data_IF_474129455659
#
_entry.id   IF_474129455659
#
_cell.length_a   1.000
_cell.length_b   1.000
_cell.length_c   1.000
_cell.angle_alpha   90.00
_cell.angle_beta   90.00
_cell.angle_gamma   90.00
#
_symmetry.space_group_name_H-M   'P 1'
#
loop_
_entity.id
_entity.type
_entity.pdbx_description
1 polymer ?
#
# COMPACT_ATOMS: atom_id res chain seq x y z
N UNK A 1 -1.22 -25.48 16.83
CA UNK A 1 -2.13 -26.18 15.72
C UNK A 1 -3.28 -24.69 15.91
N UNK A 2 -4.49 -24.58 14.98
CA UNK A 2 -5.12 -23.71 14.69
C UNK A 2 -5.99 -24.56 12.56
N UNK A 3 -6.48 -24.66 12.73
CA UNK A 3 -7.68 -24.54 11.53
C UNK A 3 -8.30 -23.57 10.94
N UNK A 4 -8.51 -22.71 10.09
CA UNK A 4 -9.08 -22.03 9.96
C UNK A 4 -10.16 -21.86 9.00
N UNK A 5 -11.36 -22.45 8.76
CA UNK A 5 -12.42 -23.34 7.87
C UNK A 5 -12.61 -22.58 7.01
N UNK A 6 -13.32 -21.61 6.85
CA UNK A 6 -13.62 -20.22 6.10
C UNK A 6 -12.50 -19.86 5.03
N UNK A 7 -11.41 -20.11 5.20
CA UNK A 7 -10.40 -19.89 4.82
C UNK A 7 -9.77 -20.55 3.99
N UNK A 8 -9.92 -21.39 4.60
CA UNK A 8 -9.16 -23.01 4.14
C UNK A 8 -7.76 -23.35 4.52
N UNK A 9 -7.30 -22.56 5.37
CA UNK A 9 -5.85 -22.08 6.04
C UNK A 9 -5.46 -23.07 7.12
N UNK A 10 -4.38 -23.98 7.49
CA UNK A 10 -3.63 -24.76 8.51
C UNK A 10 -2.46 -23.58 9.25
N UNK A 11 -2.55 -22.87 10.51
CA UNK A 11 -2.08 -22.10 11.01
C UNK A 11 -1.48 -23.63 12.44
N UNK A 12 0.18 -23.13 12.36
CA UNK A 12 1.75 -23.71 12.92
C UNK A 12 2.20 -22.96 13.44
N UNK A 13 2.95 -23.98 14.51
CA UNK A 13 4.30 -23.28 15.02
C UNK A 13 4.95 -24.17 13.99
N UNK A 14 6.33 -23.90 14.28
CA UNK A 14 7.70 -23.85 13.94
C UNK A 14 7.76 -25.72 14.13
N UNK A 15 7.60 -26.05 15.17
CA UNK A 15 7.85 -27.00 15.90
C UNK A 15 6.74 -28.31 15.11
N UNK A 16 5.69 -27.76 14.97
CA UNK A 16 4.55 -28.64 14.36
C UNK A 16 4.22 -28.53 12.88
N UNK A 17 5.44 -28.19 12.14
CA UNK A 17 5.70 -27.97 10.47
C UNK A 17 5.05 -29.33 10.22
N UNK A 18 5.61 -30.49 10.58
CA UNK A 18 5.50 -31.53 9.05
C UNK A 18 3.94 -32.05 9.77
N UNK A 19 3.39 -31.73 11.03
CA UNK A 19 1.71 -32.10 11.63
C UNK A 19 0.82 -30.87 10.76
N UNK A 20 1.36 -29.55 10.39
CA UNK A 20 0.72 -29.27 10.10
C UNK A 20 0.31 -29.29 8.51
N UNK A 21 1.54 -29.34 7.65
CA UNK A 21 1.27 -30.11 6.45
C UNK A 21 0.71 -30.65 6.03
N UNK A 22 1.08 -31.98 6.98
CA UNK A 22 0.43 -33.47 6.78
C UNK A 22 -1.19 -33.02 6.68
N UNK A 23 -1.80 -32.04 7.60
CA UNK A 23 -3.10 -31.66 7.76
C UNK A 23 -3.43 -31.00 6.54
N UNK A 24 -2.84 -29.74 6.59
CA UNK A 24 -3.03 -29.81 5.04
C UNK A 24 -3.39 -30.15 4.23
N UNK A 25 -2.51 -31.04 3.37
CA UNK A 25 -2.97 -31.64 2.41
C UNK A 25 -3.93 -32.94 2.98
N UNK A 26 -4.33 -33.30 4.09
CA UNK A 26 -5.63 -34.57 4.16
C UNK A 26 -6.71 -33.56 3.99
N UNK A 27 -6.88 -32.31 4.76
CA UNK A 27 -8.14 -31.80 4.18
C UNK A 27 -7.89 -30.83 3.17
N UNK A 28 -7.11 -30.94 2.15
CA UNK A 28 -7.17 -30.34 0.83
C UNK A 28 -6.89 -29.18 0.92
N UNK A 29 -6.49 -28.48 2.21
CA UNK A 29 -6.00 -26.69 1.85
C UNK A 29 -5.06 -26.36 1.58
N UNK A 30 -4.52 -25.46 0.82
CA UNK A 30 -3.72 -24.94 -0.07
C UNK A 30 -3.14 -23.49 0.34
N UNK A 31 -3.48 -23.26 1.80
CA UNK A 31 -2.73 -22.58 2.19
C UNK A 31 -2.25 -22.65 3.89
N UNK A 32 -0.95 -22.60 4.52
CA UNK A 32 0.02 -22.81 5.46
C UNK A 32 -0.06 -21.03 5.81
N UNK A 33 -0.01 -21.20 7.35
CA UNK A 33 0.86 -20.08 8.04
C UNK A 33 1.52 -20.64 9.14
N UNK A 34 2.72 -20.77 9.10
CA UNK A 34 3.84 -20.63 9.75
C UNK A 34 4.53 -19.39 10.97
N UNK A 35 4.05 -19.93 12.00
CA UNK A 35 4.38 -19.34 13.45
C UNK A 35 6.05 -19.48 13.88
N UNK A 36 7.05 -18.72 13.37
CA UNK A 36 8.34 -18.82 14.15
C UNK A 36 8.91 -18.70 15.32
N UNK A 37 7.88 -18.27 16.12
CA UNK A 37 8.42 -17.83 17.58
C UNK A 37 8.86 -18.94 18.35
N UNK A 38 10.41 -18.97 18.63
CA UNK A 38 10.90 -19.74 19.85
C UNK A 38 10.16 -19.43 20.91
N UNK A 39 10.83 -20.44 21.85
CA UNK A 39 10.40 -19.93 23.37
C UNK A 39 11.37 -18.78 23.72
N UNK A 40 11.16 -17.98 24.53
CA UNK A 40 11.76 -16.21 25.19
C UNK A 40 12.98 -16.66 25.62
N UNK A 41 13.77 -18.02 25.49
CA UNK A 41 14.89 -18.41 26.07
C UNK A 41 15.52 -18.94 25.19
N UNK A 42 15.28 -19.32 23.86
CA UNK A 42 15.97 -20.23 22.85
C UNK A 42 16.26 -19.45 21.39
N UNK A 43 15.65 -18.25 21.60
CA UNK A 43 16.23 -17.09 20.07
C UNK A 43 17.94 -17.55 19.43
N UNK A 44 18.67 -17.50 20.45
CA UNK A 44 20.10 -17.36 20.17
C UNK A 44 20.62 -18.81 19.43
N UNK A 45 20.11 -19.84 19.45
CA UNK A 45 20.52 -21.31 19.44
C UNK A 45 19.56 -21.81 18.43
N UNK A 46 18.66 -21.39 18.00
CA UNK A 46 18.00 -22.50 16.73
C UNK A 46 17.47 -22.36 15.50
N UNK A 47 18.64 -22.50 14.66
CA UNK A 47 18.56 -22.36 13.16
C UNK A 47 17.00 -23.20 12.73
N UNK A 48 16.61 -21.97 12.22
CA UNK A 48 14.92 -22.35 11.57
C UNK A 48 15.00 -23.09 10.24
N UNK A 49 14.88 -24.14 10.02
CA UNK A 49 14.91 -24.77 8.65
C UNK A 49 13.12 -25.07 7.83
N UNK A 50 12.70 -24.14 7.16
CA UNK A 50 11.63 -24.94 6.49
C UNK A 50 11.46 -25.07 5.22
N UNK A 51 12.43 -25.84 4.43
CA UNK A 51 12.75 -26.29 3.35
C UNK A 51 12.06 -27.46 3.34
N UNK A 52 11.30 -28.18 4.57
CA UNK A 52 10.56 -29.41 3.69
C UNK A 52 9.44 -29.01 3.51
N UNK A 53 8.41 -27.65 3.28
CA UNK A 53 7.72 -27.12 2.69
C UNK A 53 7.31 -27.77 1.25
N UNK A 54 8.51 -27.68 1.03
CA UNK A 54 8.91 -28.27 -0.79
C UNK A 54 8.73 -29.30 -0.77
N UNK A 55 8.24 -30.18 -0.09
CA UNK A 55 7.84 -31.71 -0.25
C UNK A 55 6.04 -31.94 -0.47
N UNK A 56 5.60 -30.78 -0.01
CA UNK A 56 4.33 -30.28 -0.56
C UNK A 56 3.94 -29.33 -1.77
N UNK A 57 4.33 -29.52 -2.42
CA UNK A 57 3.76 -28.80 -4.16
C UNK A 57 1.89 -28.34 -4.27
N UNK A 58 1.30 -29.23 -3.28
CA UNK A 58 -0.02 -28.65 -3.65
C UNK A 58 -0.53 -26.96 -2.85
N UNK A 59 0.60 -26.00 -2.14
CA UNK A 59 0.48 -25.05 -1.43
C UNK A 59 0.33 -24.05 -2.65
N UNK A 60 -0.53 -22.86 -2.52
CA UNK A 60 -0.79 -22.37 -3.28
C UNK A 60 -0.59 -21.08 -2.66
N UNK A 61 -0.65 -20.82 -1.26
CA UNK A 61 -0.32 -19.52 -0.41
C UNK A 61 0.71 -19.86 0.94
N UNK A 62 1.76 -19.19 0.85
CA UNK A 62 2.71 -19.25 2.30
C UNK A 62 3.34 -18.02 2.94
N UNK A 63 2.08 -18.31 4.20
CA UNK A 63 2.36 -17.22 5.14
C UNK A 63 4.01 -17.76 6.50
N UNK A 64 4.66 -16.59 6.50
CA UNK A 64 5.53 -16.70 8.01
C UNK A 64 5.54 -16.01 8.58
N UNK A 65 5.04 -16.00 10.39
CA UNK A 65 4.53 -14.38 10.97
C UNK A 65 6.11 -14.82 11.92
N UNK A 66 6.16 -13.91 12.96
CA UNK A 66 7.02 -13.51 13.91
C UNK A 66 8.80 -13.89 13.63
N UNK A 67 8.79 -13.73 12.99
CA UNK A 67 10.47 -13.78 12.68
C UNK A 67 11.35 -12.60 13.49
N UNK A 68 11.71 -12.80 14.19
CA UNK A 68 12.42 -11.77 15.58
C UNK A 68 13.62 -11.37 14.94
N UNK A 69 14.10 -9.92 15.29
CA UNK A 69 14.81 -9.20 15.32
C UNK A 69 15.82 -9.52 15.26
N UNK A 70 16.03 -10.55 16.32
CA UNK A 70 17.84 -10.97 16.82
C UNK A 70 17.78 -12.44 16.79
N UNK A 71 17.30 -12.69 15.30
CA UNK A 71 17.68 -14.22 14.90
C UNK A 71 19.30 -13.92 14.48
N UNK A 72 20.09 -14.90 14.96
CA UNK A 72 21.36 -14.93 14.91
C UNK A 72 22.02 -15.13 13.35
N UNK A 73 21.04 -15.75 12.79
CA UNK A 73 21.12 -16.17 11.48
C UNK A 73 19.88 -15.71 10.07
N UNK A 74 20.01 -15.27 9.13
CA UNK A 74 19.32 -14.53 8.38
C UNK A 74 18.38 -16.26 8.11
N UNK A 75 16.73 -16.16 8.04
CA UNK A 75 16.03 -17.52 7.55
C UNK A 75 16.05 -17.72 6.16
N UNK A 76 16.58 -18.47 5.99
CA UNK A 76 16.69 -18.84 4.28
C UNK A 76 15.40 -19.47 3.90
N UNK A 77 14.77 -18.73 2.72
CA UNK A 77 13.70 -18.77 2.04
C UNK A 77 14.00 -19.20 0.68
N UNK A 78 14.89 -19.41 0.50
CA UNK A 78 15.23 -19.37 -1.48
C UNK A 78 14.20 -20.71 -1.88
N UNK A 79 14.06 -21.75 -0.95
CA UNK A 79 13.21 -22.77 -0.88
C UNK A 79 11.92 -22.44 -1.69
N UNK A 80 11.29 -20.92 -1.43
CA UNK A 80 10.07 -20.90 -1.59
C UNK A 80 9.96 -20.90 -3.46
N UNK A 81 10.83 -20.86 -4.24
CA UNK A 81 11.19 -21.04 -5.73
C UNK A 81 10.87 -21.78 -5.98
N UNK A 82 11.09 -23.16 -5.07
CA UNK A 82 10.77 -24.60 -5.90
C UNK A 82 9.33 -25.06 -5.71
N UNK A 83 8.52 -23.89 -5.16
CA UNK A 83 6.63 -24.59 -4.79
C UNK A 83 6.19 -24.32 -6.18
N UNK A 84 5.47 -25.22 -6.52
CA UNK A 84 5.32 -24.71 -8.37
C UNK A 84 3.53 -24.49 -8.59
N UNK A 85 3.22 -23.97 -7.58
CA UNK A 85 1.98 -23.92 -7.63
C UNK A 85 1.76 -22.22 -6.11
N UNK A 86 2.81 -21.98 -5.88
CA UNK A 86 3.14 -20.93 -5.14
C UNK A 86 2.70 -19.72 -5.44
N UNK A 87 1.31 -18.74 -5.17
CA UNK A 87 0.28 -17.61 -5.93
C UNK A 87 0.54 -16.44 -4.70
N UNK A 88 0.87 -16.89 -3.50
CA UNK A 88 1.25 -15.67 -2.33
C UNK A 88 1.99 -15.82 -1.68
N UNK A 89 2.79 -15.19 -1.22
CA UNK A 89 3.57 -15.02 0.10
C UNK A 89 2.93 -14.02 0.59
N UNK A 90 3.27 -14.45 2.17
CA UNK A 90 3.18 -13.56 3.13
C UNK A 90 4.50 -13.42 4.37
N UNK A 91 5.02 -12.56 4.50
CA UNK A 91 5.98 -12.67 5.39
C UNK A 91 5.89 -11.63 6.51
N UNK A 92 5.60 -11.55 7.67
CA UNK A 92 6.21 -10.98 8.70
C UNK A 92 7.18 -11.03 9.33
N UNK A 93 8.30 -10.33 9.02
CA UNK A 93 9.62 -10.41 9.28
C UNK A 93 10.16 -9.35 9.90
N UNK A 94 10.13 -9.23 11.29
CA UNK A 94 11.04 -8.26 11.64
C UNK A 94 13.04 -8.74 11.67
N UNK A 95 13.36 -9.88 11.18
CA UNK A 95 14.48 -9.99 11.35
C UNK A 95 15.21 -10.14 9.96
N UNK A 96 16.52 -10.27 9.64
CA UNK A 96 17.09 -10.77 8.14
C UNK A 96 15.98 -11.85 7.40
N UNK A 97 16.26 -12.30 6.22
CA UNK A 97 15.96 -12.99 5.69
C UNK A 97 16.07 -13.49 4.47
N UNK A 98 16.70 -14.62 3.39
CA UNK A 98 16.87 -14.53 2.26
C UNK A 98 16.19 -14.87 1.31
N UNK A 99 15.76 -14.34 0.02
CA UNK A 99 14.62 -14.66 -0.42
C UNK A 99 15.37 -14.43 -1.95
N UNK A 100 14.90 -15.55 -3.33
CA UNK A 100 15.22 -14.97 -4.57
C UNK A 100 13.93 -15.25 -5.27
N UNK A 101 13.27 -14.32 -5.60
CA UNK A 101 11.62 -13.75 -6.58
C UNK A 101 11.94 -14.40 -7.88
N UNK A 102 13.27 -15.45 -8.39
CA UNK A 102 13.41 -15.33 -10.21
C UNK A 102 12.64 -16.44 -10.74
N UNK A 103 12.77 -17.47 -9.69
CA UNK A 103 11.86 -18.78 -9.49
C UNK A 103 10.56 -18.77 -9.62
N UNK A 104 10.02 -17.78 -8.94
CA UNK A 104 8.57 -17.62 -8.32
C UNK A 104 7.59 -16.85 -9.27
N UNK A 105 7.53 -17.83 -11.12
CA UNK A 105 6.97 -17.59 -12.20
C UNK A 105 5.17 -17.36 -12.17
N UNK A 106 4.55 -17.81 -11.47
CA UNK A 106 2.95 -17.94 -10.77
C UNK A 106 3.14 -16.79 -9.61
N UNK A 107 3.34 -16.06 -8.79
CA UNK A 107 2.98 -15.62 -7.85
C UNK A 107 2.50 -14.02 -8.26
N UNK A 108 1.20 -14.14 -7.71
CA UNK A 108 0.45 -12.72 -8.11
C UNK A 108 0.54 -11.55 -6.51
N UNK A 109 0.46 -12.42 -5.36
CA UNK A 109 0.37 -11.50 -4.30
C UNK A 109 1.41 -11.75 -3.71
N UNK A 110 2.55 -10.09 -2.69
CA UNK A 110 3.42 -10.39 -2.13
C UNK A 110 2.72 -9.13 -1.18
N UNK A 111 3.08 -10.12 0.77
CA UNK A 111 2.55 -8.90 1.18
C UNK A 111 4.05 -9.05 2.49
N UNK A 112 4.87 -8.29 2.74
CA UNK A 112 5.91 -8.68 2.83
C UNK A 112 6.54 -7.53 4.04
N UNK A 113 7.81 -7.80 4.81
CA UNK A 113 8.36 -6.44 5.37
C UNK A 113 9.98 -6.56 4.40
N UNK A 114 10.39 -5.17 4.02
CA UNK A 114 11.37 -5.19 3.26
C UNK A 114 12.80 -6.11 3.71
N UNK A 115 13.62 -6.42 3.02
CA UNK A 115 14.60 -7.24 3.32
C UNK A 115 15.93 -6.45 2.33
N UNK A 116 17.21 -6.65 3.00
CA UNK A 116 18.18 -5.67 1.66
C UNK A 116 18.62 -7.16 1.19
N UNK A 117 18.53 -8.26 1.74
CA UNK A 117 18.94 -9.93 1.15
C UNK A 117 17.53 -10.65 -0.36
N UNK A 118 16.80 -9.63 -0.66
CA UNK A 118 15.73 -9.72 -1.66
C UNK A 118 16.84 -10.13 -2.94
N UNK A 119 16.41 -10.91 -3.93
CA UNK A 119 16.89 -10.76 -5.06
C UNK A 119 16.08 -11.00 -6.44
N UNK A 120 16.37 -10.50 -7.31
CA UNK A 120 15.45 -10.59 -8.34
C UNK A 120 13.76 -10.38 -8.44
N UNK A 121 13.84 -8.99 -7.61
CA UNK A 121 11.96 -8.77 -7.20
C UNK A 121 11.34 -8.59 -8.26
N UNK A 122 12.54 -7.49 -9.39
CA UNK A 122 11.57 -7.02 -10.96
C UNK A 122 11.28 -7.95 -11.91
N UNK A 123 11.63 -9.73 -11.10
CA UNK A 123 10.96 -10.81 -11.99
C UNK A 123 9.40 -10.99 -12.32
N UNK A 124 8.87 -10.65 -10.96
CA UNK A 124 7.86 -10.75 -10.31
C UNK A 124 6.65 -10.04 -11.82
N UNK A 125 6.56 -10.19 -12.86
CA UNK A 125 5.94 -9.96 -14.07
C UNK A 125 4.21 -10.30 -13.66
N UNK A 126 4.10 -11.11 -13.07
CA UNK A 126 2.48 -12.22 -12.99
C UNK A 126 2.34 -11.13 -11.66
N UNK A 127 2.43 -10.88 -10.90
CA UNK A 127 1.97 -9.55 -9.75
C UNK A 127 1.19 -8.96 -9.53
N UNK A 128 0.09 -9.03 -8.84
CA UNK A 128 -1.65 -8.18 -8.75
C UNK A 128 -1.34 -7.44 -7.76
N UNK A 129 -0.48 -7.92 -6.32
CA UNK A 129 -0.60 -7.36 -5.42
C UNK A 129 0.44 -6.90 -4.37
N UNK A 130 0.46 -6.15 -4.25
CA UNK A 130 2.00 -5.92 -3.42
C UNK A 130 1.98 -4.77 -2.48
N UNK A 131 2.11 -5.44 -1.39
CA UNK A 131 2.57 -4.76 -0.01
C UNK A 131 3.94 -4.89 0.58
N UNK A 132 4.28 -3.75 0.91
CA UNK A 132 5.58 -3.75 1.73
C UNK A 132 5.69 -2.53 2.91
N UNK A 133 6.44 -3.58 3.83
CA UNK A 133 6.47 -2.23 5.10
C UNK A 133 8.17 -2.40 4.70
N UNK A 134 8.30 -0.83 5.27
CA UNK A 134 10.07 -0.76 5.20
C UNK A 134 10.93 -0.71 3.89
N UNK A 135 10.27 -0.97 3.07
CA UNK A 135 10.83 -0.31 1.79
C UNK A 135 12.28 0.64 1.89
N UNK A 136 13.74 0.31 1.49
CA UNK A 136 14.44 1.40 2.48
C UNK A 136 15.62 2.25 1.19
N UNK A 137 14.57 2.02 -0.02
CA UNK A 137 15.57 2.71 -1.35
C UNK A 137 15.09 3.99 -1.23
N UNK A 138 15.65 5.04 -2.25
CA UNK A 138 15.40 6.52 -2.45
C UNK A 138 14.05 6.31 -3.67
N UNK A 139 13.99 5.33 -4.58
CA UNK A 139 13.00 5.51 -5.69
C UNK A 139 12.28 3.92 -5.65
N UNK A 140 11.22 3.82 -6.69
CA UNK A 140 10.29 2.30 -6.97
C UNK A 140 11.22 1.56 -8.00
N UNK A 141 12.68 1.79 -8.31
CA UNK A 141 13.11 0.87 -9.63
C UNK A 141 12.73 -0.23 -9.67
N UNK A 142 12.80 -1.19 -8.89
CA UNK A 142 12.60 -2.29 -8.61
C UNK A 142 10.72 -2.65 -8.63
N UNK A 143 10.21 -2.15 -9.00
CA UNK A 143 8.73 -2.32 -9.25
C UNK A 143 8.05 -2.05 -10.90
N UNK A 144 9.47 -1.04 -11.28
CA UNK A 144 8.89 -0.59 -12.47
C UNK A 144 8.81 -1.61 -14.14
N UNK A 145 9.06 -2.88 -13.42
CA UNK A 145 8.89 -4.10 -14.55
C UNK A 145 7.64 -4.65 -14.41
N UNK A 146 6.53 -4.40 -13.37
CA UNK A 146 5.49 -5.13 -12.95
C UNK A 146 4.07 -4.42 -13.00
N UNK A 147 4.12 -5.27 -14.69
CA UNK A 147 3.21 -4.37 -15.67
C UNK A 147 1.54 -4.71 -15.37
N UNK A 148 1.24 -5.74 -14.88
CA UNK A 148 -0.17 -6.75 -14.17
C UNK A 148 -0.08 -5.98 -12.89
N UNK A 149 1.01 -5.34 -12.21
CA UNK A 149 0.33 -4.96 -10.52
C UNK A 149 -1.13 -4.09 -10.73
N UNK A 150 -2.21 -4.22 -9.76
CA UNK A 150 -3.50 -3.47 -9.36
C UNK A 150 -3.44 -3.19 -8.49
N UNK A 151 -3.09 -3.29 -7.66
CA UNK A 151 -2.35 -2.90 -5.68
C UNK A 151 -1.28 -2.57 -5.27
N UNK A 152 -0.94 -1.40 -5.01
CA UNK A 152 -0.10 -1.40 -4.29
C UNK A 152 -0.21 -0.39 -3.27
N UNK A 153 0.91 -1.20 -2.09
CA UNK A 153 0.75 -0.43 -0.79
C UNK A 153 1.77 -0.13 0.17
N UNK A 154 2.40 0.78 0.95
CA UNK A 154 3.75 1.29 1.04
C UNK A 154 3.52 1.58 2.43
N UNK A 155 4.23 1.05 3.26
CA UNK A 155 4.70 1.29 4.92
C UNK A 155 5.59 2.15 5.24
N UNK A 156 5.70 2.67 5.95
CA UNK A 156 7.18 3.16 6.36
C UNK A 156 8.21 3.08 4.83
N UNK A 157 7.58 3.31 3.71
CA UNK A 157 9.55 3.77 2.67
C UNK A 157 10.08 4.90 2.84
N UNK A 158 11.21 4.66 2.75
CA UNK A 158 12.29 5.78 2.62
C UNK A 158 12.34 6.72 1.78
N UNK A 159 11.39 6.54 0.59
CA UNK A 159 11.33 7.03 -0.71
C UNK A 159 11.45 8.51 -0.92
N UNK A 160 12.02 9.34 -2.24
CA UNK A 160 11.71 10.72 -2.23
C UNK A 160 10.77 10.89 -2.87
N UNK A 161 10.29 10.68 -3.68
CA UNK A 161 9.17 10.37 -4.82
C UNK A 161 8.86 8.81 -4.84
N UNK A 162 8.23 9.12 -6.12
CA UNK A 162 7.61 8.04 -6.85
C UNK A 162 7.95 7.74 -8.27
N UNK A 163 9.26 8.12 -8.59
CA UNK A 163 10.12 7.64 -9.74
C UNK A 163 10.27 6.15 -9.55
N UNK A 164 10.26 5.71 -11.01
CA UNK A 164 10.37 4.35 -10.65
C UNK A 164 9.50 3.09 -11.17
N UNK A 165 7.96 3.45 -11.11
CA UNK A 165 6.75 3.07 -10.96
C UNK A 165 6.06 3.29 -12.29
N UNK A 166 6.56 3.95 -13.10
CA UNK A 166 5.41 4.87 -14.90
C UNK A 166 5.70 2.94 -14.88
N UNK A 167 6.19 2.02 -14.94
CA UNK A 167 6.09 0.83 -15.96
C UNK A 167 4.99 -0.12 -15.50
N UNK A 168 4.34 -0.01 -13.66
CA UNK A 168 3.07 -0.34 -13.92
C UNK A 168 1.94 -0.07 -14.20
N UNK A 169 1.74 -0.16 -15.84
CA UNK A 169 0.71 0.62 -16.22
C UNK A 169 -0.61 -0.03 -15.93
N UNK A 170 -1.05 -1.28 -15.30
CA UNK A 170 -2.24 -1.76 -14.33
C UNK A 170 -2.77 -1.06 -13.48
N UNK A 171 -1.51 -0.57 -12.25
CA UNK A 171 -2.22 0.24 -11.44
C UNK A 171 -3.38 0.56 -10.49
N UNK A 172 -4.19 0.56 -10.41
CA UNK A 172 -5.43 0.90 -10.25
C UNK A 172 -5.76 1.84 -8.75
N UNK A 173 -4.77 1.24 -7.25
CA UNK A 173 -5.25 1.71 -6.59
C UNK A 173 -3.67 1.54 -5.88
N UNK A 174 -3.44 2.92 -4.93
CA UNK A 174 -2.05 2.46 -4.46
C UNK A 174 -2.22 3.71 -2.88
N UNK A 175 -1.68 3.02 -2.02
CA UNK A 175 -1.43 3.37 -1.09
C UNK A 175 -0.16 3.67 -0.61
N UNK A 176 0.15 4.99 -0.02
CA UNK A 176 1.45 5.08 0.82
C UNK A 176 1.31 5.92 2.11
N UNK A 177 1.64 4.97 3.43
CA UNK A 177 2.05 5.55 4.22
C UNK A 177 3.01 5.69 5.08
N UNK A 178 3.50 6.92 6.01
CA UNK A 178 4.34 7.56 6.95
C UNK A 178 6.04 7.51 5.91
N UNK A 179 5.52 7.84 4.86
CA UNK A 179 7.06 8.40 3.76
C UNK A 179 7.63 9.18 4.30
N UNK A 180 8.05 8.97 5.55
CA UNK A 180 8.99 10.22 5.92
C UNK A 180 9.56 11.04 5.12
N UNK A 181 10.17 10.30 3.95
CA UNK A 181 10.84 11.53 3.14
C UNK A 181 10.28 11.66 2.17
N UNK A 182 9.38 11.56 1.79
CA UNK A 182 8.61 11.59 0.75
C UNK A 182 8.14 13.56 0.27
N UNK A 183 9.10 13.69 -0.62
CA UNK A 183 8.62 15.19 -0.92
C UNK A 183 7.84 15.78 -2.14
N UNK A 184 7.27 14.96 -3.25
CA UNK A 184 7.15 14.40 -4.40
C UNK A 184 6.48 13.30 -4.89
N UNK A 185 4.96 13.32 -5.87
CA UNK A 185 4.24 12.06 -6.27
C UNK A 185 5.26 11.90 -7.83
N UNK A 186 5.72 12.77 -8.00
CA UNK A 186 6.91 12.52 -8.90
C UNK A 186 6.99 11.01 -9.92
N UNK A 187 6.66 10.57 -10.78
CA UNK A 187 6.60 9.23 -11.54
C UNK A 187 5.70 8.90 -11.52
N UNK A 188 4.38 9.21 -11.07
CA UNK A 188 2.81 8.75 -11.25
C UNK A 188 1.99 9.27 -12.92
N UNK A 189 2.97 10.00 -13.47
CA UNK A 189 1.78 10.58 -14.87
C UNK A 189 1.44 9.78 -15.44
N UNK A 190 2.88 8.76 -15.60
CA UNK A 190 1.75 7.65 -16.79
C UNK A 190 0.95 6.36 -16.14
N UNK A 191 0.71 6.57 -14.84
CA UNK A 191 -0.40 5.52 -14.18
C UNK A 191 -1.67 5.54 -15.05
N UNK A 192 -2.08 5.78 -15.92
CA UNK A 192 -3.32 6.11 -16.47
C UNK A 192 -4.57 5.65 -16.08
N UNK A 193 -4.48 3.65 -15.29
CA UNK A 193 -5.25 3.58 -15.05
C UNK A 193 -5.35 3.74 -13.36
N UNK A 194 -4.71 4.43 -12.48
CA UNK A 194 -4.81 4.98 -11.01
C UNK A 194 -6.46 5.36 -11.28
N UNK A 195 -6.89 4.85 -10.26
CA UNK A 195 -8.50 5.90 -9.79
C UNK A 195 -8.18 6.22 -8.71
N UNK A 196 -7.73 5.23 -7.02
CA UNK A 196 -7.42 5.57 -6.03
C UNK A 196 -6.14 5.77 -5.90
N UNK A 197 -6.09 6.89 -4.83
CA UNK A 197 -4.35 7.10 -4.51
C UNK A 197 -4.92 7.90 -2.85
N UNK A 198 -3.93 7.16 -1.73
CA UNK A 198 -4.06 7.74 -0.59
C UNK A 198 -2.58 7.79 -0.19
N UNK A 199 -2.64 8.86 0.61
CA UNK A 199 -1.09 9.37 1.00
C UNK A 199 -1.00 9.80 2.47
N UNK A 200 -1.21 9.30 3.63
CA UNK A 200 -1.03 9.12 4.41
C UNK A 200 0.27 9.79 5.38
N UNK A 201 0.39 10.54 6.50
CA UNK A 201 1.57 10.59 7.21
C UNK A 201 3.15 10.91 6.12
N UNK A 202 2.70 11.82 5.53
CA UNK A 202 3.98 12.24 4.76
C UNK A 202 4.24 13.88 5.18
N UNK A 203 4.80 13.87 5.83
CA UNK A 203 5.22 15.28 6.38
C UNK A 203 6.28 16.18 5.89
N UNK A 204 6.69 15.81 5.05
CA UNK A 204 8.07 16.09 3.85
C UNK A 204 6.86 16.50 2.30
N UNK A 205 5.91 15.63 2.83
CA UNK A 205 5.11 16.28 0.82
C UNK A 205 5.07 17.47 0.85
N UNK A 206 5.24 17.78 -0.57
CA UNK A 206 5.57 19.49 -1.18
C UNK A 206 4.26 19.50 -2.54
N UNK A 207 4.86 18.87 -3.25
CA UNK A 207 4.33 18.48 -4.66
C UNK A 207 3.41 17.81 -5.06
N UNK A 208 2.71 18.06 -5.10
CA UNK A 208 1.25 16.40 -5.62
C UNK A 208 1.13 16.93 -7.19
N UNK A 209 1.51 17.98 -8.22
CA UNK A 209 1.22 18.27 -9.09
C UNK A 209 0.61 17.56 -10.10
N UNK A 210 2.25 16.06 -10.40
CA UNK A 210 1.65 14.89 -10.93
C UNK A 210 0.23 14.05 -10.73
N UNK A 211 -0.53 14.51 -9.63
CA UNK A 211 -2.22 13.72 -9.69
C UNK A 211 -2.87 14.25 -10.28
N UNK A 212 -2.68 15.42 -10.86
CA UNK A 212 -3.63 16.54 -11.97
C UNK A 212 -3.33 15.98 -13.17
N UNK A 213 -2.39 15.00 -13.56
CA UNK A 213 -2.34 14.95 -14.84
C UNK A 213 -3.27 13.46 -15.12
N UNK A 214 -3.15 13.09 -13.54
CA UNK A 214 -4.34 11.33 -13.91
C UNK A 214 -5.45 11.48 -14.49
N UNK A 215 -6.03 11.34 -15.54
CA UNK A 215 -7.34 11.47 -15.92
C UNK A 215 -8.16 10.42 -15.57
N UNK A 216 -8.12 9.47 -14.90
CA UNK A 216 -8.75 8.73 -14.70
C UNK A 216 -8.86 8.35 -13.16
N UNK A 217 -7.54 8.99 -12.35
CA UNK A 217 -7.70 9.74 -10.44
C UNK A 217 -9.01 9.97 -10.29
N UNK A 218 -9.97 9.12 -9.25
CA UNK A 218 -11.18 9.24 -8.98
C UNK A 218 -11.28 10.15 -7.31
N UNK A 219 -10.38 9.17 -6.84
CA UNK A 219 -9.73 9.53 -5.20
C UNK A 219 -8.71 10.11 -4.94
N UNK A 220 -8.81 10.94 -4.49
CA UNK A 220 -7.38 11.19 -3.53
C UNK A 220 -7.42 11.80 -2.26
N UNK A 221 -6.72 10.96 -1.49
CA UNK A 221 -6.57 11.55 -0.18
C UNK A 221 -4.91 11.55 0.37
N UNK A 222 -5.12 12.88 1.11
CA UNK A 222 -3.99 13.54 1.52
C UNK A 222 -4.23 13.67 2.64
N UNK A 223 -3.60 12.72 3.78
CA UNK A 223 -4.04 13.66 5.03
C UNK A 223 -2.35 13.45 6.01
N UNK A 224 -2.89 14.30 7.11
CA UNK A 224 -1.49 14.34 7.63
C UNK A 224 -0.15 14.60 7.36
N UNK A 225 -0.16 15.01 5.71
CA UNK A 225 0.68 15.94 4.95
C UNK A 225 0.89 17.24 4.98
N UNK A 226 1.56 18.08 6.10
CA UNK A 226 1.61 19.42 6.39
C UNK A 226 2.40 20.58 5.16
N UNK A 227 2.74 19.77 4.15
CA UNK A 227 3.60 20.61 3.41
C UNK A 227 3.08 21.33 2.47
N UNK A 228 1.87 20.45 2.03
CA UNK A 228 1.04 21.09 0.82
C UNK A 228 0.24 22.30 1.09
N UNK A 229 0.21 23.67 0.59
CA UNK A 229 0.02 25.21 1.00
C UNK A 229 -0.87 25.06 -0.29
N UNK A 230 -0.29 25.19 -1.68
CA UNK A 230 -1.33 25.45 -2.90
C UNK A 230 -1.48 24.34 -3.70
N UNK A 231 -2.44 24.21 -4.13
CA UNK A 231 -2.95 23.57 -5.48
C UNK A 231 -3.07 24.56 -6.60
N UNK A 232 -2.62 23.86 -7.60
CA UNK A 232 -2.68 24.30 -8.85
C UNK A 232 -2.96 23.69 -9.84
N UNK A 233 -3.90 23.39 -10.58
CA UNK A 233 -4.11 22.55 -11.66
C UNK A 233 -4.16 23.78 -13.18
N UNK A 234 -3.70 23.10 -13.57
CA UNK A 234 -3.45 23.40 -15.32
C UNK A 234 -4.89 23.41 -15.88
N UNK A 235 -5.50 21.77 -15.73
CA UNK A 235 -6.32 21.44 -16.72
C UNK A 235 -7.61 20.83 -15.82
N UNK A 236 -8.13 20.64 -16.43
CA UNK A 236 -9.74 20.26 -15.53
C UNK A 236 -9.42 18.62 -14.90
N UNK A 237 -9.60 18.44 -13.94
CA UNK A 237 -9.45 17.48 -13.11
C UNK A 237 -10.83 16.19 -12.64
N UNK A 238 -10.35 15.07 -13.22
CA UNK A 238 -11.10 13.93 -13.40
C UNK A 238 -11.94 13.52 -11.66
N UNK A 239 -11.12 14.11 -10.65
CA UNK A 239 -11.34 13.68 -9.37
C UNK A 239 -12.93 13.92 -8.82
N UNK A 240 -13.53 12.95 -8.02
CA UNK A 240 -14.77 13.02 -7.78
C UNK A 240 -14.73 13.30 -5.94
N UNK A 241 -13.82 12.47 -5.25
CA UNK A 241 -13.14 12.68 -3.74
C UNK A 241 -12.07 13.09 -3.88
N UNK A 242 -12.10 14.34 -3.06
CA UNK A 242 -10.68 14.67 -2.45
C UNK A 242 -10.80 15.00 -0.84
N UNK A 243 -10.09 14.41 0.02
CA UNK A 243 -9.59 14.32 1.08
C UNK A 243 -8.24 15.51 1.20
N UNK A 244 -8.09 16.40 2.39
CA UNK A 244 -7.06 17.02 2.46
C UNK A 244 -6.86 17.72 3.82
N UNK A 245 -5.24 18.19 4.26
CA UNK A 245 -5.48 18.41 5.57
C UNK A 245 -5.36 19.89 5.95
N UNK A 246 -4.88 20.70 5.05
CA UNK A 246 -4.81 22.56 5.11
C UNK A 246 -4.34 22.80 4.00
N UNK A 247 -4.98 23.55 3.19
CA UNK A 247 -4.14 24.43 1.81
C UNK A 247 -4.69 26.08 1.99
N UNK A 248 -4.21 26.92 1.09
CA UNK A 248 -4.03 28.25 1.63
C UNK A 248 -5.64 28.76 0.99
N UNK A 249 -5.96 28.76 0.00
CA UNK A 249 -7.31 28.86 -0.28
C UNK A 249 -8.56 27.47 -1.36
N UNK A 250 -9.14 28.01 -1.41
CA UNK A 250 -10.51 27.07 -2.95
C UNK A 250 -10.51 27.20 -4.30
N UNK A 251 -9.41 28.20 -4.61
CA UNK A 251 -9.67 28.56 -5.86
C UNK A 251 -9.62 27.63 -7.25
N UNK A 252 -8.62 26.53 -6.46
CA UNK A 252 -8.45 25.13 -7.39
C UNK A 252 -9.91 24.20 -7.79
N UNK A 253 -10.64 23.83 -6.99
CA UNK A 253 -11.81 23.48 -7.15
C UNK A 253 -13.12 24.06 -8.18
N UNK A 254 -12.69 25.35 -8.80
CA UNK A 254 -13.71 25.78 -10.16
C UNK A 254 -13.09 24.57 -11.29
N UNK A 255 -11.64 23.90 -11.47
CA UNK A 255 -10.89 23.24 -12.27
C UNK A 255 -11.15 21.94 -11.82
N UNK A 256 -11.99 21.29 -10.64
CA UNK A 256 -12.58 20.13 -10.58
C UNK A 256 -14.26 19.96 -10.95
N UNK A 257 -15.01 19.72 -12.15
CA UNK A 257 -15.85 19.76 -12.42
C UNK A 257 -16.88 18.60 -12.07
N UNK A 258 -16.31 17.54 -11.51
CA UNK A 258 -16.29 16.13 -11.72
C UNK A 258 -16.45 16.07 -9.81
N UNK A 259 -16.17 16.94 -8.86
CA UNK A 259 -15.94 16.60 -7.13
C UNK A 259 -17.53 16.55 -6.67
N UNK A 260 -17.66 15.51 -6.13
CA UNK A 260 -19.02 15.31 -5.56
C UNK A 260 -18.32 15.52 -3.96
N UNK A 261 -17.44 15.11 -3.39
CA UNK A 261 -17.12 14.66 -2.30
C UNK A 261 -15.84 15.89 -1.91
N UNK A 262 -15.89 16.60 -0.88
CA UNK A 262 -15.05 17.61 -0.39
C UNK A 262 -14.73 17.08 1.13
N UNK A 263 -13.58 16.95 1.96
CA UNK A 263 -13.02 16.78 3.12
C UNK A 263 -11.81 17.71 3.68
N UNK A 264 -11.77 18.32 4.05
CA UNK A 264 -10.63 19.57 4.69
C UNK A 264 -10.38 19.72 6.20
N UNK A 265 -9.64 19.72 6.80
CA UNK A 265 -8.91 20.16 8.02
C UNK A 265 -8.53 21.83 8.10
N UNK A 266 -8.36 22.78 7.48
CA UNK A 266 -8.27 23.80 7.21
C UNK A 266 -8.15 24.40 5.98
N UNK A 267 -8.47 25.69 5.70
CA UNK A 267 -8.13 27.05 4.50
C UNK A 267 -7.86 27.76 5.30
N UNK A 268 -6.39 28.34 4.73
CA UNK A 268 -5.80 29.13 5.47
C UNK A 268 -6.55 30.95 5.60
N UNK A 269 -6.96 30.88 4.13
CA UNK A 269 -7.62 32.47 4.03
C UNK A 269 -9.00 32.72 4.58
N UNK A 270 -9.67 31.22 4.66
CA UNK A 270 -10.80 31.22 5.33
C UNK A 270 -12.23 31.61 4.04
N UNK A 271 -11.99 31.40 3.65
CA UNK A 271 -12.32 31.43 2.49
C UNK A 271 -13.40 31.03 1.93
N UNK A 272 -14.85 30.20 1.86
CA UNK A 272 -15.56 29.31 1.72
C UNK A 272 -16.13 29.37 0.83
N UNK A 273 -16.37 30.75 0.07
CA UNK A 273 -17.46 30.88 -0.84
C UNK A 273 -17.75 30.42 -2.27
N UNK A 274 -16.22 29.65 -2.97
CA UNK A 274 -16.11 29.22 -3.93
C UNK A 274 -16.96 27.42 -3.94
N UNK A 275 -17.28 27.11 -2.40
CA UNK A 275 -18.46 26.18 -2.28
C UNK A 275 -19.65 26.09 -2.53
N UNK A 276 -20.35 27.27 -2.65
CA UNK A 276 -22.08 27.58 -2.70
C UNK A 276 -22.25 27.69 -3.96
N UNK A 277 -21.16 28.01 -5.31
CA UNK A 277 -21.82 27.50 -6.31
C UNK A 277 -21.05 26.65 -7.21
N UNK A 278 -20.22 25.73 -6.40
CA UNK A 278 -19.92 24.53 -7.23
C UNK A 278 -20.73 23.40 -7.82
N UNK A 279 -20.70 23.22 -9.19
CA UNK A 279 -21.92 22.32 -9.81
C UNK A 279 -22.08 21.06 -9.76
N UNK A 280 -21.14 20.30 -9.20
CA UNK A 280 -21.60 18.67 -8.60
C UNK A 280 -20.85 18.52 -7.41
N UNK A 281 -21.21 19.14 -6.85
CA UNK A 281 -20.53 18.89 -4.99
C UNK A 281 -21.70 18.77 -4.33
N UNK A 282 -22.04 17.57 -3.55
CA UNK A 282 -22.59 17.05 -2.52
C UNK A 282 -22.62 16.82 -1.14
N UNK A 283 -20.94 16.66 -0.91
CA UNK A 283 -20.93 16.88 0.37
C UNK A 283 -19.71 17.16 0.94
N UNK A 284 -19.60 17.78 2.07
CA UNK A 284 -18.55 18.55 2.42
C UNK A 284 -18.60 18.29 3.81
N UNK A 285 -17.19 18.16 3.89
CA UNK A 285 -16.72 17.73 5.37
C UNK A 285 -15.64 18.66 6.24
N UNK A 286 -15.82 19.74 7.27
CA UNK A 286 -14.47 20.38 7.66
C UNK A 286 -14.90 20.96 9.18
N UNK A 287 -14.00 20.99 9.98
CA UNK A 287 -14.86 21.63 11.50
C UNK A 287 -14.57 23.10 11.21
N UNK A 288 -15.94 23.51 11.90
CA UNK A 288 -16.07 25.05 11.31
C UNK A 288 -15.06 26.13 12.54
N UNK A 289 -14.75 26.58 11.59
CA UNK A 289 -13.76 27.93 12.44
C UNK A 289 -14.17 29.17 12.40
N UNK A 290 -13.34 29.98 13.64
CA UNK A 290 -13.85 31.62 13.56
C UNK A 290 -13.73 32.02 12.05
N UNK A 291 -12.60 32.33 11.68
CA UNK A 291 -12.00 32.72 10.39
C UNK A 291 -13.23 32.48 9.19
N UNK A 292 -13.66 30.93 9.43
CA UNK A 292 -14.37 30.93 7.75
C UNK A 292 -15.56 32.07 7.94
N UNK A 293 -15.71 32.32 6.29
CA UNK A 293 -16.98 32.87 5.74
C UNK A 293 -18.31 32.54 6.25
N UNK A 294 -18.46 30.99 6.19
CA UNK A 294 -19.30 30.32 6.34
C UNK A 294 -18.97 29.25 7.05
N UNK A 295 -20.00 28.76 7.37
CA UNK A 295 -20.60 27.62 8.43
C UNK A 295 -20.61 26.44 7.55
N UNK A 296 -20.01 25.30 8.41
CA UNK A 296 -20.75 23.92 7.43
C UNK A 296 -21.90 23.61 7.32
N UNK A 297 -22.93 23.93 8.08
CA UNK A 297 -24.28 24.14 7.81
C UNK A 297 -24.90 24.94 6.83
N UNK A 298 -24.21 26.27 6.61
CA UNK A 298 -24.36 27.01 5.38
C UNK A 298 -24.23 26.78 3.78
N UNK A 299 -22.88 25.62 4.21
CA UNK A 299 -22.79 25.54 2.88
C UNK A 299 -23.25 23.99 2.43
N UNK A 300 -23.87 23.16 3.33
CA UNK A 300 -24.86 22.13 3.29
C UNK A 300 -25.83 22.62 2.50
N UNK A 301 -26.58 23.53 3.18
CA UNK A 301 -27.79 23.85 3.09
C UNK A 301 -27.94 24.61 1.43
N UNK A 302 -27.02 24.84 1.07
CA UNK A 302 -26.47 25.66 -0.64
C UNK A 302 -26.32 24.25 -1.16
N UNK A 303 -25.75 23.13 -1.31
CA UNK A 303 -25.80 22.40 -1.63
C UNK A 303 -27.15 21.25 -1.85
N UNK A 304 -27.77 21.48 -1.73
CA UNK A 304 -29.08 21.09 -1.24
C UNK A 304 -30.43 21.07 -1.96
N UNK A 305 -30.26 22.28 -2.56
CA UNK A 305 -31.44 23.04 -2.99
C UNK A 305 -31.29 23.47 -5.03
N UNK A 306 -31.05 21.76 -5.59
CA UNK A 306 -31.66 21.76 -6.70
C UNK A 306 -32.48 20.73 -6.38
#
# INVERSE_FOLDING_TARGET
>A
MKVVEDIKRVIVRYEQLVEGLNLARDLGYTELVVSVSPPSNMWEKTKIDLSKITEYGFLEHVGISDIARHAQYPINLLFLAYLPNLKSIRLSVSGDCIIDFGGMKKLQKVDLSWCSQFSNFNSLSTLIELRIEGYNKSSLEDFGQMKDLKKMILWDPTINSLTGIDGCISLNYMDVFRAKKLQSLKGIERLNKLEYLDILSCPKLLDISAVFELGNLRVLKIEKCKGIKEISLVEESSIECLHLDSVDNLRFISKMPKLKQLHFENIENGDLSPLLSHPTLSNVYFPNKKKYTHTRLEIVNSLGNE
#
